data_IF_961860725634
#
_entry.id   IF_961860725634
#
_cell.length_a   1.000
_cell.length_b   1.000
_cell.length_c   1.000
_cell.angle_alpha   90.00
_cell.angle_beta   90.00
_cell.angle_gamma   90.00
#
_symmetry.space_group_name_H-M   'P 1'
#
loop_
_entity.id
_entity.type
_entity.pdbx_description
1 polymer ?
#
# COMPACT_ATOMS: atom_id res chain seq x y z
N UNK A 1 14.51 -11.26 -8.10
CA UNK A 1 13.72 -11.89 -8.25
C UNK A 1 12.54 -10.88 -8.02
N UNK A 2 11.94 -10.98 -6.61
CA UNK A 2 11.00 -9.96 -6.06
C UNK A 2 10.77 -8.89 -6.53
N UNK A 3 12.12 -8.36 -6.35
CA UNK A 3 12.24 -6.86 -6.90
C UNK A 3 12.14 -6.53 -7.94
N UNK A 4 12.04 -7.41 -9.05
CA UNK A 4 12.29 -7.50 -10.13
C UNK A 4 10.93 -7.49 -10.85
N UNK A 5 9.82 -8.25 -10.07
CA UNK A 5 8.37 -8.66 -10.48
C UNK A 5 7.84 -7.29 -9.61
N UNK A 6 8.23 -6.65 -8.78
CA UNK A 6 7.76 -5.91 -8.10
C UNK A 6 7.85 -4.35 -9.49
N UNK A 7 9.07 -4.18 -9.67
CA UNK A 7 9.46 -3.35 -11.11
C UNK A 7 8.38 -3.28 -11.92
N UNK A 8 8.24 -5.11 -12.64
CA UNK A 8 7.55 -4.89 -14.01
C UNK A 8 5.64 -5.02 -13.52
N UNK A 9 5.74 -5.05 -11.89
CA UNK A 9 3.92 -4.07 -11.74
C UNK A 9 4.61 -2.81 -12.01
N UNK A 10 5.12 -1.73 -11.36
CA UNK A 10 5.17 -0.17 -11.15
C UNK A 10 5.03 0.03 -12.86
N UNK A 11 6.02 -0.25 -13.24
CA UNK A 11 5.79 0.03 -14.94
C UNK A 11 4.78 -0.39 -16.02
N UNK A 12 4.13 -1.26 -15.52
CA UNK A 12 2.62 -1.88 -16.12
C UNK A 12 1.96 -0.82 -15.49
N UNK A 13 1.80 -0.32 -14.78
CA UNK A 13 0.66 0.65 -14.07
C UNK A 13 1.21 2.15 -14.55
N UNK A 14 2.51 2.73 -15.70
CA UNK A 14 2.78 3.62 -16.01
C UNK A 14 3.33 4.66 -15.19
N UNK A 15 4.08 3.90 -13.72
CA UNK A 15 4.64 4.72 -12.95
C UNK A 15 6.19 4.97 -13.65
N UNK A 16 6.16 6.29 -14.07
CA UNK A 16 7.59 6.34 -14.49
C UNK A 16 8.90 6.82 -12.81
N UNK A 17 9.17 6.02 -12.77
CA UNK A 17 10.15 5.92 -11.44
C UNK A 17 11.77 5.11 -11.66
N UNK A 18 12.67 5.94 -11.24
CA UNK A 18 14.07 5.46 -11.04
C UNK A 18 13.89 4.59 -9.95
N UNK A 19 14.12 3.35 -10.34
CA UNK A 19 14.49 2.29 -9.24
C UNK A 19 15.61 2.03 -8.84
N UNK A 20 15.71 1.59 -7.45
CA UNK A 20 17.27 1.76 -6.98
C UNK A 20 17.19 0.66 -6.02
N UNK A 21 17.61 -0.40 -5.94
CA UNK A 21 17.89 -1.62 -5.02
C UNK A 21 18.68 -1.49 -3.90
N UNK A 22 18.22 -1.75 -2.45
CA UNK A 22 18.55 -1.22 -1.22
C UNK A 22 20.04 -1.97 -1.32
N UNK A 23 20.41 -3.38 -1.79
CA UNK A 23 21.73 -3.57 -1.89
C UNK A 23 22.84 -2.57 -2.22
N UNK A 24 22.39 -1.72 -3.41
CA UNK A 24 23.32 -0.78 -4.18
C UNK A 24 23.60 0.38 -2.97
N UNK A 25 22.57 0.93 -1.74
CA UNK A 25 22.97 1.67 -0.46
C UNK A 25 24.05 1.48 -0.06
N UNK A 26 23.48 -0.18 0.74
CA UNK A 26 23.57 -1.00 1.65
C UNK A 26 25.50 -0.54 1.29
N UNK A 27 26.38 -1.22 -0.21
CA UNK A 27 27.40 -1.36 -0.30
C UNK A 27 28.39 -0.52 0.25
N UNK A 28 27.84 0.59 0.37
CA UNK A 28 28.76 1.62 0.43
C UNK A 28 29.51 1.82 1.57
N UNK A 29 30.18 2.11 2.30
CA UNK A 29 30.90 2.86 3.41
C UNK A 29 30.02 3.72 4.48
N UNK A 30 30.18 4.79 3.13
CA UNK A 30 29.41 5.97 4.18
C UNK A 30 27.90 5.84 4.11
N UNK A 31 27.21 5.21 3.81
CA UNK A 31 25.52 4.58 4.19
C UNK A 31 26.04 4.25 5.52
N UNK A 32 26.50 2.72 5.83
CA UNK A 32 26.48 2.45 7.51
C UNK A 32 26.94 3.36 8.46
N UNK A 33 27.74 4.41 8.01
CA UNK A 33 28.39 5.28 9.05
C UNK A 33 27.02 6.43 8.83
N UNK A 34 26.33 6.38 8.27
CA UNK A 34 24.88 7.33 8.70
C UNK A 34 24.16 6.12 9.95
N UNK A 35 24.18 5.32 9.49
CA UNK A 35 23.48 4.22 10.11
C UNK A 35 23.54 4.52 11.63
N UNK A 36 25.06 4.18 11.51
CA UNK A 36 25.39 4.19 12.80
C UNK A 36 25.71 5.52 13.97
N UNK A 37 25.37 6.79 12.66
CA UNK A 37 25.04 7.90 13.48
C UNK A 37 23.59 8.56 13.91
N UNK A 38 22.55 7.56 12.86
CA UNK A 38 21.54 7.77 13.39
C UNK A 38 21.18 6.85 14.71
N UNK A 39 21.41 5.89 14.94
CA UNK A 39 21.49 4.83 15.89
C UNK A 39 21.73 5.65 17.34
N UNK A 40 22.95 6.25 17.33
CA UNK A 40 24.00 6.70 17.96
C UNK A 40 23.26 7.95 18.68
N UNK A 41 22.13 8.83 17.60
CA UNK A 41 21.43 10.24 18.56
C UNK A 41 20.53 9.56 17.99
N UNK A 42 19.80 8.43 18.70
CA UNK A 42 18.28 7.88 19.03
C UNK A 42 18.55 6.78 19.92
N UNK A 43 17.88 6.87 20.95
CA UNK A 43 17.42 6.13 22.33
C UNK A 43 16.86 4.83 21.77
N UNK A 44 17.40 3.56 22.48
CA UNK A 44 17.11 2.24 21.98
C UNK A 44 15.54 1.65 22.23
N UNK A 45 14.89 2.47 23.55
CA UNK A 45 13.01 2.84 23.44
C UNK A 45 12.40 3.63 22.19
N UNK A 46 13.30 5.01 21.42
CA UNK A 46 12.87 5.09 20.29
C UNK A 46 13.09 4.02 18.99
N UNK A 47 13.89 3.33 18.85
CA UNK A 47 14.27 2.57 18.26
C UNK A 47 13.06 1.56 18.03
N UNK A 48 13.20 1.05 19.30
CA UNK A 48 12.27 -0.42 19.60
C UNK A 48 10.52 0.41 19.18
N UNK A 49 10.02 1.49 19.93
CA UNK A 49 8.86 1.81 18.75
C UNK A 49 8.94 2.21 17.38
N UNK A 50 9.46 2.32 16.58
CA UNK A 50 9.57 2.38 15.54
C UNK A 50 9.30 0.71 14.69
N UNK A 51 9.73 -0.05 15.51
CA UNK A 51 9.70 -1.40 15.04
C UNK A 51 8.30 -2.00 14.21
N UNK A 52 7.35 -0.96 14.62
CA UNK A 52 6.31 -1.26 14.37
C UNK A 52 5.75 -1.36 12.13
N UNK A 53 6.90 -0.54 11.86
CA UNK A 53 6.83 -0.18 10.51
C UNK A 53 7.49 -1.35 9.50
N UNK A 54 7.68 -2.11 10.23
CA UNK A 54 8.26 -3.61 9.80
C UNK A 54 6.96 -4.57 10.02
N UNK A 55 5.83 -4.22 10.58
CA UNK A 55 4.11 -5.26 10.83
C UNK A 55 4.46 -6.01 12.17
N UNK A 56 5.98 -5.62 12.87
CA UNK A 56 5.66 -6.33 14.06
C UNK A 56 5.84 -6.03 15.56
N UNK A 57 5.54 -6.29 16.57
CA UNK A 57 5.15 -5.48 17.95
C UNK A 57 6.05 -5.66 18.33
N UNK A 58 6.50 -4.73 19.67
CA UNK A 58 7.83 -4.14 20.33
C UNK A 58 8.10 -5.26 21.02
N UNK A 59 7.77 -6.10 21.56
CA UNK A 59 8.13 -7.42 22.23
C UNK A 59 9.12 -8.74 21.01
N UNK A 60 8.97 -8.36 19.98
CA UNK A 60 9.10 -9.20 19.08
C UNK A 60 10.92 -8.80 18.99
N UNK A 61 11.49 -7.89 19.46
CA UNK A 61 12.88 -7.03 19.50
C UNK A 61 14.00 -8.35 20.22
N UNK A 62 13.05 -8.78 21.40
CA UNK A 62 14.36 -9.62 22.11
C UNK A 62 14.57 -10.90 21.37
N UNK A 63 14.09 -11.38 20.40
CA UNK A 63 14.49 -12.55 19.56
C UNK A 63 15.34 -12.38 18.44
N UNK A 64 15.74 -11.03 18.04
CA UNK A 64 16.47 -10.85 17.09
C UNK A 64 17.17 -9.12 16.50
N UNK A 65 18.03 -9.09 17.20
CA UNK A 65 18.94 -8.08 17.09
C UNK A 65 18.74 -7.15 15.90
N UNK A 66 18.83 -7.79 14.79
CA UNK A 66 19.03 -6.82 13.24
C UNK A 66 17.55 -5.98 13.17
N UNK A 67 16.50 -6.51 13.63
CA UNK A 67 15.55 -5.92 13.87
C UNK A 67 15.56 -3.94 14.72
N UNK A 68 16.47 -4.30 15.46
CA UNK A 68 16.62 -3.09 16.08
C UNK A 68 17.49 -1.79 14.96
N UNK A 69 17.72 -2.95 14.29
CA UNK A 69 18.82 -1.86 12.41
C UNK A 69 18.50 -1.51 12.08
N UNK A 70 16.74 -2.00 11.68
CA UNK A 70 16.14 -1.68 10.57
C UNK A 70 15.42 -0.07 10.70
N UNK A 71 14.89 0.34 11.20
CA UNK A 71 14.62 1.24 11.61
C UNK A 71 16.20 2.92 11.22
N UNK A 72 17.26 1.90 11.79
CA UNK A 72 17.98 3.10 11.19
C UNK A 72 18.45 3.30 9.73
N UNK A 73 18.73 1.93 9.58
CA UNK A 73 18.74 1.73 7.96
C UNK A 73 17.73 2.50 6.94
N UNK A 74 15.94 2.36 7.55
CA UNK A 74 15.30 2.86 6.87
C UNK A 74 15.21 4.58 7.02
N UNK A 75 15.59 5.10 8.26
CA UNK A 75 15.96 6.43 8.01
C UNK A 75 17.57 6.69 6.96
N UNK A 76 18.15 6.12 7.07
CA UNK A 76 19.35 6.39 6.38
C UNK A 76 19.23 6.54 4.74
N UNK A 77 18.40 5.48 4.83
CA UNK A 77 18.28 5.83 3.29
C UNK A 77 17.81 7.11 2.60
N UNK A 78 16.65 7.88 3.31
CA UNK A 78 16.41 8.95 3.11
C UNK A 78 17.36 9.99 2.83
N UNK A 79 18.82 9.82 3.47
CA UNK A 79 19.72 10.73 3.34
C UNK A 79 20.88 10.51 2.29
N UNK A 80 20.98 9.45 2.37
CA UNK A 80 21.42 8.12 1.20
C UNK A 80 20.72 8.83 -0.23
N UNK A 81 19.58 8.78 -0.24
CA UNK A 81 19.11 8.86 -1.61
C UNK A 81 18.85 10.45 -1.98
N UNK A 82 18.60 11.12 -0.78
CA UNK A 82 18.98 12.86 -1.09
C UNK A 82 17.24 13.36 -1.12
N UNK A 83 16.99 12.51 -0.83
CA UNK A 83 15.17 13.21 -0.82
C UNK A 83 14.60 14.24 -0.19
N UNK A 84 14.07 15.27 -1.23
CA UNK A 84 13.45 16.05 -0.14
C UNK A 84 12.38 15.70 0.95
N UNK A 85 11.42 14.92 0.13
CA UNK A 85 9.97 14.70 0.17
C UNK A 85 10.29 12.68 0.21
N UNK A 86 10.09 12.17 1.46
CA UNK A 86 9.88 10.86 1.94
C UNK A 86 8.15 10.60 1.72
N UNK A 87 7.82 10.16 0.97
CA UNK A 87 6.22 9.78 0.63
C UNK A 87 6.42 7.78 1.51
N UNK A 88 4.77 7.78 1.88
CA UNK A 88 4.76 6.20 2.41
C UNK A 88 3.45 5.57 3.02
N UNK A 89 3.29 4.88 3.63
CA UNK A 89 2.28 4.87 4.47
C UNK A 89 2.03 5.58 5.69
N UNK A 90 0.80 5.31 6.03
CA UNK A 90 0.49 6.09 7.38
C UNK A 90 1.42 5.27 8.94
N UNK A 91 1.76 3.95 8.33
CA UNK A 91 2.64 2.91 9.25
C UNK A 91 3.93 2.99 9.17
N UNK A 92 4.23 4.02 7.75
CA UNK A 92 5.62 4.23 8.05
C UNK A 92 6.20 5.61 8.90
N UNK A 93 5.07 6.20 8.92
CA UNK A 93 5.47 7.68 9.86
C UNK A 93 6.34 7.48 11.02
N UNK A 94 6.60 6.16 11.88
CA UNK A 94 7.77 6.41 12.81
C UNK A 94 8.85 6.64 12.14
N UNK A 95 9.12 5.94 11.10
CA UNK A 95 10.83 5.86 10.63
C UNK A 95 11.13 7.89 10.03
N UNK A 96 9.93 7.85 9.52
CA UNK A 96 9.76 9.31 9.11
C UNK A 96 10.24 10.35 9.70
N UNK A 97 9.16 10.09 11.17
CA UNK A 97 9.43 10.81 12.24
C UNK A 97 11.49 10.63 13.08
N UNK A 98 11.47 9.46 13.01
CA UNK A 98 13.41 9.29 13.11
C UNK A 98 14.12 10.09 12.52
N UNK A 99 13.63 9.70 11.59
CA UNK A 99 14.52 10.46 10.47
C UNK A 99 14.82 12.15 10.89
N UNK A 100 13.49 12.67 10.70
CA UNK A 100 13.47 14.33 11.07
C UNK A 100 14.42 14.55 12.20
N UNK A 101 14.19 13.70 13.15
CA UNK A 101 14.70 14.06 14.62
C UNK A 101 15.67 13.61 14.71
N UNK A 102 16.35 13.17 13.79
CA UNK A 102 18.12 12.97 13.52
C UNK A 102 18.34 13.76 13.09
N UNK A 103 17.78 14.78 11.87
CA UNK A 103 18.56 15.85 10.97
C UNK A 103 18.68 16.72 11.22
N UNK A 104 17.88 16.93 12.76
CA UNK A 104 17.85 18.11 13.80
C UNK A 104 19.21 18.09 14.43
N UNK A 105 19.33 17.08 15.27
CA UNK A 105 20.62 16.67 16.03
C UNK A 105 21.84 16.66 15.14
N UNK A 106 22.20 16.23 13.41
CA UNK A 106 23.09 16.10 12.90
C UNK A 106 23.10 17.17 12.12
N UNK A 107 22.61 18.65 11.91
CA UNK A 107 22.37 19.57 10.90
C UNK A 107 22.54 19.00 9.45
N UNK A 108 21.55 18.15 9.61
CA UNK A 108 21.29 17.19 8.14
C UNK A 108 20.11 18.07 7.00
N UNK A 109 19.70 17.71 6.56
CA UNK A 109 18.39 18.59 5.64
C UNK A 109 17.09 17.97 6.18
N UNK A 110 16.68 18.48 6.80
CA UNK A 110 15.27 17.98 7.13
C UNK A 110 14.15 17.67 6.21
N UNK A 111 13.84 15.87 5.90
CA UNK A 111 12.75 15.56 4.92
C UNK A 111 11.50 16.19 5.20
N UNK A 112 10.99 16.62 4.39
CA UNK A 112 9.43 16.36 4.26
C UNK A 112 8.75 14.65 4.30
N UNK A 113 7.77 14.24 5.35
CA UNK A 113 7.32 13.39 5.37
C UNK A 113 5.50 13.67 4.72
N UNK A 114 5.27 12.86 3.78
CA UNK A 114 3.87 12.91 3.22
C UNK A 114 3.06 11.16 3.81
N UNK A 115 2.07 11.34 3.93
CA UNK A 115 1.80 9.81 4.40
C UNK A 115 0.10 9.92 3.80
N UNK A 116 0.16 8.28 3.08
CA UNK A 116 -1.13 7.62 2.46
C UNK A 116 -1.57 7.15 3.40
N UNK A 117 -3.06 7.27 3.03
CA UNK A 117 -4.06 6.66 4.54
C UNK A 117 -3.89 4.83 3.74
N UNK A 118 -4.10 4.04 4.51
CA UNK A 118 -4.08 2.63 4.06
C UNK A 118 -5.54 2.01 3.74
N UNK A 119 -5.50 1.43 2.62
CA UNK A 119 -6.46 0.78 2.64
C UNK A 119 -7.40 -0.22 3.14
N UNK A 120 -8.49 -0.26 3.49
CA UNK A 120 -8.44 -1.54 4.74
C UNK A 120 -8.97 -3.06 3.94
N UNK A 121 -8.88 -3.91 5.13
CA UNK A 121 -9.01 -5.42 4.38
C UNK A 121 -10.54 -5.74 3.95
N UNK A 122 -10.54 -6.24 2.85
CA UNK A 122 -11.54 -6.41 2.09
C UNK A 122 -12.69 -7.08 2.94
N UNK A 123 -12.28 -7.56 4.53
CA UNK A 123 -13.18 -8.86 5.11
C UNK A 123 -14.14 -7.40 6.11
N UNK A 124 -13.25 -6.26 6.15
CA UNK A 124 -14.01 -5.27 6.78
C UNK A 124 -13.70 -5.48 8.31
N UNK A 125 -12.64 -5.80 8.68
CA UNK A 125 -12.35 -5.82 10.18
C UNK A 125 -11.87 -4.23 11.14
N UNK A 126 -12.03 -3.77 12.38
CA UNK A 126 -11.54 -2.73 12.65
C UNK A 126 -10.04 -1.66 11.75
N UNK A 127 -10.05 0.14 11.19
CA UNK A 127 -9.19 -0.48 10.61
C UNK A 127 -7.46 -0.32 10.97
N UNK A 128 -7.48 -0.34 12.82
CA UNK A 128 -6.34 -0.73 13.08
C UNK A 128 -5.82 -1.61 13.21
N UNK A 129 -6.76 -3.17 13.25
CA UNK A 129 -5.87 -4.24 13.18
C UNK A 129 -6.18 -5.24 11.44
N UNK A 130 -6.47 -4.83 10.66
CA UNK A 130 -7.11 -4.59 9.37
C UNK A 130 -6.51 -4.36 8.11
N UNK A 131 -5.22 -4.32 8.62
CA UNK A 131 -4.92 -4.16 6.90
C UNK A 131 -4.69 -4.93 5.89
N UNK A 132 -5.35 -5.04 4.48
CA UNK A 132 -4.66 -5.81 3.40
C UNK A 132 -3.57 -6.36 4.23
N UNK A 133 -3.32 -7.77 3.77
CA UNK A 133 -1.90 -8.46 4.52
C UNK A 133 -2.34 -9.50 3.14
N UNK A 134 -0.91 -9.93 2.84
CA UNK A 134 -0.30 -10.76 1.85
C UNK A 134 -0.99 -12.57 2.88
N UNK A 135 -1.11 -12.56 4.08
CA UNK A 135 -1.29 -13.54 4.85
C UNK A 135 -2.66 -14.22 4.49
N UNK A 136 -3.31 -13.33 4.13
CA UNK A 136 -5.22 -13.78 3.78
C UNK A 136 -4.74 -13.40 2.00
N UNK A 137 -5.31 -14.15 1.26
CA UNK A 137 -5.44 -14.26 -0.15
C UNK A 137 -6.69 -13.30 -0.33
N UNK A 138 -7.68 -13.89 0.25
CA UNK A 138 -9.45 -13.38 0.09
C UNK A 138 -9.25 -12.09 0.84
N UNK A 139 -8.39 -11.65 1.61
CA UNK A 139 -8.73 -10.01 2.62
C UNK A 139 -7.87 -9.17 1.41
N UNK A 140 -7.82 -9.21 0.12
CA UNK A 140 -6.79 -8.04 -0.39
C UNK A 140 -6.71 -8.80 -2.10
N UNK A 141 -7.22 -7.65 -2.87
CA UNK A 141 -6.59 -7.89 -4.77
C UNK A 141 -5.04 -7.69 -4.84
N UNK A 142 -4.73 -8.54 -5.50
CA UNK A 142 -3.28 -8.35 -6.08
C UNK A 142 -3.63 -7.74 -7.32
N UNK A 143 -2.50 -7.14 -7.75
CA UNK A 143 -2.56 -6.52 -8.97
C UNK A 143 -2.46 -6.85 -10.33
N UNK A 144 -1.88 -8.51 -10.11
CA UNK A 144 -1.87 -9.18 -11.20
C UNK A 144 -3.17 -10.52 -11.01
N UNK A 145 -3.81 -10.20 -10.27
CA UNK A 145 -5.60 -10.91 -9.86
C UNK A 145 -6.42 -11.28 -11.04
N UNK A 146 -6.62 -12.52 -11.52
CA UNK A 146 -7.36 -12.52 -12.85
C UNK A 146 -8.70 -11.93 -12.82
N UNK A 147 -9.43 -11.40 -13.64
CA UNK A 147 -10.56 -10.95 -13.46
C UNK A 147 -12.03 -11.37 -13.23
N UNK A 148 -11.93 -13.41 -12.81
CA UNK A 148 -12.88 -13.58 -11.87
C UNK A 148 -12.21 -13.55 -10.25
N UNK A 149 -11.10 -13.86 -10.15
CA UNK A 149 -10.64 -13.43 -8.64
C UNK A 149 -11.02 -12.29 -8.15
N UNK A 150 -10.72 -10.92 -9.14
CA UNK A 150 -11.43 -9.65 -8.49
C UNK A 150 -13.14 -9.37 -8.44
N UNK A 151 -13.34 -9.99 -9.42
CA UNK A 151 -14.59 -10.49 -9.26
C UNK A 151 -15.48 -10.73 -7.97
N UNK A 152 -15.04 -12.27 -7.33
CA UNK A 152 -15.00 -12.85 -6.56
C UNK A 152 -14.62 -12.40 -5.48
N UNK A 153 -13.37 -11.60 -4.81
CA UNK A 153 -13.05 -10.94 -3.84
C UNK A 153 -13.88 -9.86 -3.66
N UNK A 154 -13.87 -9.00 -4.57
CA UNK A 154 -15.13 -7.82 -4.18
C UNK A 154 -16.44 -8.22 -3.80
N UNK A 155 -17.11 -9.56 -4.46
CA UNK A 155 -18.74 -9.38 -4.48
C UNK A 155 -18.15 -9.89 -2.81
N UNK A 156 -17.49 -10.67 -2.30
CA UNK A 156 -17.30 -11.48 -0.96
C UNK A 156 -16.69 -10.43 0.26
N UNK A 157 -16.49 -8.90 -0.63
CA UNK A 157 -16.08 -7.96 0.62
C UNK A 157 -17.22 -7.46 1.52
N UNK A 158 -16.29 -7.09 2.54
CA UNK A 158 -17.46 -6.02 3.52
C UNK A 158 -17.77 -5.03 2.99
N UNK A 159 -19.46 -4.49 2.55
CA UNK A 159 -19.45 -3.22 1.75
C UNK A 159 -20.95 -3.18 2.69
N UNK A 160 -20.89 -2.57 3.77
CA UNK A 160 -22.54 -2.25 4.97
C UNK A 160 -22.84 -0.62 4.22
N UNK A 161 -24.27 -0.57 4.30
CA UNK A 161 -25.24 0.45 3.72
C UNK A 161 -24.49 1.82 4.80
N UNK A 162 -22.82 1.98 4.72
CA UNK A 162 -22.57 2.94 5.64
C UNK A 162 -20.84 3.17 4.78
N UNK A 163 -20.70 4.39 4.93
CA UNK A 163 -19.46 5.42 4.56
C UNK A 163 -18.27 4.53 5.55
N UNK A 164 -18.70 4.93 6.45
CA UNK A 164 -17.53 4.62 7.40
C UNK A 164 -16.82 3.17 7.45
N UNK A 165 -15.82 2.83 7.46
CA UNK A 165 -15.40 1.51 7.64
C UNK A 165 -15.71 0.58 6.47
N UNK A 166 -16.07 1.42 5.49
CA UNK A 166 -16.56 0.10 4.19
C UNK A 166 -15.15 0.04 3.22
N UNK A 167 -14.66 -0.90 3.05
CA UNK A 167 -13.17 -0.92 2.47
C UNK A 167 -13.68 -1.19 0.90
N UNK A 168 -14.88 -0.83 0.09
CA UNK A 168 -15.39 -1.15 -1.15
C UNK A 168 -15.67 0.54 -1.23
N UNK A 169 -15.79 1.21 -0.71
CA UNK A 169 -15.79 3.00 -0.36
C UNK A 169 -14.44 3.24 -0.29
N UNK A 170 -13.76 2.71 0.37
CA UNK A 170 -11.96 2.87 0.38
C UNK A 170 -11.58 2.90 -0.84
N UNK A 171 -11.68 2.03 -1.59
CA UNK A 171 -11.62 1.25 -3.15
C UNK A 171 -11.88 2.62 -3.83
N UNK A 172 -13.21 2.76 -3.88
CA UNK A 172 -13.96 4.12 -4.94
C UNK A 172 -12.64 5.45 -4.86
N UNK A 173 -13.11 5.96 -3.10
CA UNK A 173 -12.14 6.88 -3.22
C UNK A 173 -10.78 6.89 -3.04
N UNK A 174 -9.83 6.18 -3.11
CA UNK A 174 -8.68 6.19 -3.13
C UNK A 174 -8.15 5.63 -4.35
N UNK A 175 -8.78 4.49 -5.00
CA UNK A 175 -8.12 4.06 -6.38
C UNK A 175 -9.29 4.52 -7.91
N UNK A 176 -10.43 4.13 -7.82
CA UNK A 176 -11.41 4.82 -9.23
C UNK A 176 -11.15 6.32 -9.14
N UNK A 177 -11.49 7.04 -8.15
CA UNK A 177 -11.65 8.64 -8.27
C UNK A 177 -10.14 9.10 -8.78
N UNK A 178 -9.25 8.39 -8.39
CA UNK A 178 -7.81 8.94 -8.96
C UNK A 178 -7.64 8.57 -10.51
N UNK A 179 -8.32 7.50 -10.90
CA UNK A 179 -8.09 7.21 -12.42
C UNK A 179 -9.39 8.06 -13.22
N UNK A 180 -10.31 7.94 -12.38
CA UNK A 180 -11.67 8.58 -13.31
C UNK A 180 -12.15 10.21 -12.49
N UNK A 181 -13.39 10.18 -13.28
CA UNK A 181 -13.74 11.85 -12.53
C UNK A 181 -14.83 10.96 -11.88
N UNK A 182 -15.47 10.12 -12.64
CA UNK A 182 -16.72 9.30 -12.06
C UNK A 182 -16.80 7.76 -12.50
N UNK A 183 -17.64 7.13 -11.81
CA UNK A 183 -17.84 6.29 -11.19
C UNK A 183 -19.68 5.75 -12.29
N UNK A 184 -19.50 4.75 -13.17
CA UNK A 184 -20.56 4.35 -13.59
C UNK A 184 -20.61 2.87 -13.47
N UNK A 185 -22.39 2.94 -12.40
CA UNK A 185 -22.75 2.40 -11.96
C UNK A 185 -24.30 1.44 -13.23
N UNK A 186 -24.11 0.17 -13.40
CA UNK A 186 -25.02 -0.37 -14.32
C UNK A 186 -25.71 -0.79 -13.40
N UNK A 187 -27.48 -0.34 -14.10
CA UNK A 187 -28.51 -1.14 -13.04
C UNK A 187 -29.95 -0.82 -13.90
N UNK A 188 -30.71 -2.26 -13.71
CA UNK A 188 -31.74 -2.45 -14.07
C UNK A 188 -32.69 -1.35 -14.60
N UNK A 189 -33.17 -0.79 -15.18
CA UNK A 189 -34.32 0.59 -14.72
C UNK A 189 -35.56 0.49 -14.06
N UNK A 190 -35.42 -1.14 -13.71
CA UNK A 190 -36.55 -1.26 -12.02
C UNK A 190 -36.33 -0.60 -10.78
N UNK A 191 -34.60 -0.98 -10.91
CA UNK A 191 -33.35 -0.14 -9.66
C UNK A 191 -33.15 1.16 -9.78
N UNK A 192 -34.02 1.97 -10.80
CA UNK A 192 -33.50 3.08 -10.57
C UNK A 192 -32.44 3.27 -11.90
N UNK A 193 -31.88 2.80 -12.98
CA UNK A 193 -31.59 2.80 -14.17
C UNK A 193 -29.67 2.89 -13.61
N UNK A 194 -28.74 3.35 -15.07
CA UNK A 194 -27.71 3.66 -14.82
C UNK A 194 -27.40 4.85 -14.17
N UNK A 195 -26.57 4.95 -13.09
CA UNK A 195 -26.25 5.82 -12.61
C UNK A 195 -24.35 6.31 -12.78
N UNK A 196 -24.12 7.48 -13.29
CA UNK A 196 -23.14 7.95 -13.30
C UNK A 196 -22.36 8.91 -12.38
N UNK A 197 -21.64 8.52 -11.00
CA UNK A 197 -21.70 9.35 -9.89
C UNK A 197 -20.18 10.02 -9.71
N UNK A 198 -19.96 11.44 -9.50
CA UNK A 198 -18.76 11.89 -8.93
C UNK A 198 -18.56 11.39 -7.24
N UNK A 199 -17.49 11.12 -7.00
CA UNK A 199 -17.00 11.00 -6.02
C UNK A 199 -17.91 11.86 -4.80
N UNK A 200 -18.79 12.87 -4.76
CA UNK A 200 -19.60 13.53 -3.55
C UNK A 200 -20.57 12.66 -3.76
N UNK A 201 -21.28 12.86 -5.34
CA UNK A 201 -22.47 12.17 -5.38
C UNK A 201 -22.81 10.80 -4.93
N UNK A 202 -21.66 9.69 -5.13
CA UNK A 202 -21.35 8.41 -4.52
C UNK A 202 -21.74 8.42 -2.91
N UNK A 203 -21.08 9.25 -2.53
CA UNK A 203 -21.28 9.17 -0.81
C UNK A 203 -22.33 9.63 -0.09
N UNK A 204 -23.29 10.60 -1.28
CA UNK A 204 -24.30 10.75 -0.59
C UNK A 204 -25.30 9.46 -1.23
N UNK A 205 -25.46 9.57 -2.29
CA UNK A 205 -26.19 8.28 -2.74
C UNK A 205 -25.83 6.86 -2.00
N UNK A 206 -24.92 6.46 -2.04
CA UNK A 206 -24.49 5.38 -1.54
C UNK A 206 -25.56 4.46 -0.44
N UNK A 207 -25.34 5.67 1.02
CA UNK A 207 -26.29 4.76 2.53
C UNK A 207 -27.73 4.65 2.15
N UNK A 208 -28.42 5.58 1.22
CA UNK A 208 -29.72 5.77 0.91
C UNK A 208 -30.63 4.61 -0.41
N UNK A 209 -29.73 4.53 -1.20
CA UNK A 209 -30.51 4.27 -2.73
C UNK A 209 -29.79 3.50 -3.36
N UNK A 210 -28.68 3.42 -2.99
CA UNK A 210 -27.49 2.22 -3.98
C UNK A 210 -27.58 0.97 -3.38
N UNK A 211 -27.68 0.35 -3.75
CA UNK A 211 -27.84 -1.15 -3.16
C UNK A 211 -26.43 -1.92 -3.03
N UNK A 212 -25.66 -2.36 -2.46
CA UNK A 212 -24.20 -2.82 -1.84
C UNK A 212 -23.63 -3.62 -3.19
N UNK A 213 -24.63 -4.52 -3.58
CA UNK A 213 -24.53 -5.29 -4.76
C UNK A 213 -24.20 -4.70 -6.09
N UNK A 214 -24.77 -3.76 -6.57
CA UNK A 214 -24.44 -2.91 -7.78
C UNK A 214 -23.05 -2.03 -7.41
N UNK A 215 -23.09 -1.55 -6.19
CA UNK A 215 -21.74 -0.80 -6.36
C UNK A 215 -20.33 -2.06 -6.21
N UNK A 216 -20.41 -2.88 -5.67
CA UNK A 216 -19.60 -3.63 -5.68
C UNK A 216 -19.28 -4.29 -7.25
N UNK A 217 -20.10 -4.61 -8.01
CA UNK A 217 -20.04 -5.00 -9.85
C UNK A 217 -19.58 -4.22 -10.36
N UNK A 218 -20.04 -2.49 -10.31
CA UNK A 218 -19.24 -1.32 -10.77
C UNK A 218 -17.59 -1.16 -9.87
N UNK A 219 -17.32 -1.38 -9.08
CA UNK A 219 -16.16 -1.21 -8.28
C UNK A 219 -15.16 -2.59 -8.89
N UNK A 220 -15.68 -3.71 -9.00
CA UNK A 220 -14.63 -4.88 -9.74
C UNK A 220 -14.60 -4.93 -11.38
N UNK A 221 -15.84 -3.90 -12.08
CA UNK A 221 -15.38 -3.36 -13.88
C UNK A 221 -13.95 -2.56 -13.63
N UNK A 222 -14.39 -1.61 -13.02
CA UNK A 222 -13.16 -0.44 -13.00
C UNK A 222 -11.78 -0.94 -12.53
N UNK A 223 -11.66 -1.56 -11.33
CA UNK A 223 -10.75 -2.59 -10.80
C UNK A 223 -9.94 -3.36 -12.15
N UNK A 224 -11.05 -3.97 -12.95
CA UNK A 224 -10.30 -4.87 -13.98
C UNK A 224 -9.67 -4.12 -14.88
N UNK A 225 -10.53 -2.82 -15.12
CA UNK A 225 -9.86 -1.89 -15.96
C UNK A 225 -8.44 -1.37 -16.13
N UNK A 226 -8.13 -0.64 -15.00
CA UNK A 226 -7.51 -0.25 -13.78
C UNK A 226 -6.07 -1.06 -14.08
N UNK A 227 -6.70 -2.12 -13.30
CA UNK A 227 -5.32 -3.64 -13.46
C UNK A 227 -5.19 -4.14 -14.78
N UNK A 228 -5.33 -4.21 -15.75
CA UNK A 228 -5.49 -4.48 -17.14
C UNK A 228 -4.04 -4.77 -17.50
N UNK A 229 -3.33 -3.23 -17.70
CA UNK A 229 -2.08 -3.24 -18.01
C UNK A 229 -0.91 -4.60 -17.38
N UNK A 230 -1.47 -4.42 -16.37
CA UNK A 230 -0.46 -5.90 -15.26
C UNK A 230 -0.70 -6.92 -16.05
N UNK A 231 -1.95 -7.48 -16.21
CA UNK A 231 -2.60 -8.52 -16.86
C UNK A 231 -1.65 -8.46 -17.88
N UNK A 232 -1.89 -7.79 -19.07
CA UNK A 232 -1.71 -7.62 -20.36
C UNK A 232 0.08 -8.17 -20.31
N UNK A 233 0.39 -7.52 -19.69
CA UNK A 233 2.14 -7.27 -19.21
C UNK A 233 2.90 -8.86 -19.45
N UNK A 234 2.48 -9.72 -18.31
CA UNK A 234 2.29 -10.96 -17.37
C UNK A 234 1.98 -11.89 -18.29
N UNK A 235 0.55 -11.93 -19.20
CA UNK A 235 0.69 -12.52 -20.24
C UNK A 235 1.80 -12.75 -21.41
N UNK A 236 2.07 -12.04 -21.73
CA UNK A 236 3.69 -11.60 -22.42
C UNK A 236 4.90 -12.37 -21.75
N UNK A 237 4.95 -12.00 -20.32
CA UNK A 237 6.21 -11.76 -19.67
C UNK A 237 5.91 -12.86 -18.77
N UNK A 238 5.36 -13.84 -18.79
CA UNK A 238 4.93 -15.01 -16.98
C UNK A 238 6.05 -15.35 -16.19
N UNK A 239 7.56 -14.88 -16.63
CA UNK A 239 8.54 -15.81 -15.90
C UNK A 239 8.36 -15.33 -14.47
N UNK A 240 8.71 -13.74 -14.70
CA UNK A 240 8.69 -12.85 -12.75
C UNK A 240 7.30 -13.01 -12.48
N UNK A 241 6.14 -13.64 -13.02
CA UNK A 241 4.62 -13.20 -11.84
C UNK A 241 4.98 -15.31 -11.78
N UNK A 242 5.45 -16.04 -12.73
CA UNK A 242 4.86 -17.48 -11.74
C UNK A 242 6.32 -17.66 -11.41
N UNK A 243 7.69 -17.11 -10.84
CA UNK A 243 8.12 -17.64 -9.82
C UNK A 243 7.84 -16.82 -8.74
N UNK A 244 7.12 -15.67 -8.64
CA UNK A 244 6.73 -15.20 -7.32
C UNK A 244 5.85 -16.34 -7.13
N UNK A 245 4.57 -16.57 -7.87
CA UNK A 245 3.77 -18.14 -7.59
C UNK A 245 4.32 -19.01 -6.70
N UNK A 246 5.47 -19.31 -7.39
CA UNK A 246 6.87 -20.70 -6.67
C UNK A 246 6.82 -20.75 -5.55
N UNK A 247 6.69 -18.97 -4.43
CA UNK A 247 7.48 -18.70 -3.21
C UNK A 247 6.20 -19.04 -2.40
N UNK A 248 6.80 -19.80 -1.44
CA UNK A 248 6.26 -20.14 -0.01
C UNK A 248 6.33 -18.57 1.10
N UNK A 249 4.98 -18.03 1.05
CA UNK A 249 5.59 -16.61 2.31
C UNK A 249 5.56 -17.20 3.56
N UNK A 250 7.19 -16.43 4.02
CA UNK A 250 7.65 -17.20 5.43
C UNK A 250 6.89 -15.87 6.08
N UNK A 251 6.55 -15.67 7.29
CA UNK A 251 6.27 -14.70 8.31
C UNK A 251 7.51 -14.60 9.29
#
# INVERSE_FOLDING_TARGET
KCGKYMEDCFLSLGVDAKIVYASDLTDKKDYWEKVIRIAKNSSLARIRRAMTIMGRKESDAETDSSKLMYPSMQAADIFELGVDVALGGMDQRKAHMLARDVSEKLGWKKPIAIHTSLLGSLTGTERMESKMSKSSPESCVFIHDPEDDIKRKIKNAYCPMEIENNPVIDICRHIIFREHETITIERPEKYGGNLNLTETELLKVYPKELHPADLKSAVSKHLIQILEPVREYFEKNPENLETIKGFTVTR
#
